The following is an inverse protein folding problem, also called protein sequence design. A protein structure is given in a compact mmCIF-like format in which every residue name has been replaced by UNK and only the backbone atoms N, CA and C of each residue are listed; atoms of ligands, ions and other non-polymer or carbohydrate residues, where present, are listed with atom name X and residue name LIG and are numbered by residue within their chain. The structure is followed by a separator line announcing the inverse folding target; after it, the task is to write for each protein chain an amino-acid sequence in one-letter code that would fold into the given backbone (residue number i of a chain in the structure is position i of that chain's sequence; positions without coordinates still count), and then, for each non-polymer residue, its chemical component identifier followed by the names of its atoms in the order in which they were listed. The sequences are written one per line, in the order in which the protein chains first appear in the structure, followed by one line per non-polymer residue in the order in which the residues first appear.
data_IF_637654348921
#
_entry.id   IF_637654348921
#
_cell.length_a   1.000
_cell.length_b   1.000
_cell.length_c   1.000
_cell.angle_alpha   90.00
_cell.angle_beta   90.00
_cell.angle_gamma   90.00
#
_symmetry.space_group_name_H-M   'P 1'
#
loop_
_entity.id
_entity.type
_entity.pdbx_description
1 polymer ?
#
# COMPACT_ATOMS: atom_id res chain seq x y z
N UNK A 1 3.76 20.69 -5.93
CA UNK A 1 4.70 19.90 -5.62
C UNK A 1 5.86 20.49 -6.35
N UNK A 2 6.93 20.96 -5.57
CA UNK A 2 8.43 21.33 -6.34
C UNK A 2 9.06 20.57 -5.19
N UNK A 3 8.56 19.37 -4.90
CA UNK A 3 9.66 18.49 -3.81
C UNK A 3 11.39 18.04 -4.33
N UNK A 4 12.33 18.41 -4.14
CA UNK A 4 13.59 17.68 -4.60
C UNK A 4 13.64 16.50 -4.42
N UNK A 5 13.79 15.30 -5.22
CA UNK A 5 14.07 14.00 -4.59
C UNK A 5 15.27 14.42 -4.60
N UNK A 6 16.13 13.98 -3.07
CA UNK A 6 17.42 13.95 -2.81
C UNK A 6 17.65 12.69 -3.52
N UNK A 7 19.32 12.50 -3.71
CA UNK A 7 20.21 11.16 -3.37
C UNK A 7 19.60 10.07 -2.61
N UNK A 8 19.17 10.92 -1.26
CA UNK A 8 19.25 9.89 -0.20
C UNK A 8 17.99 8.90 -0.51
N UNK A 9 16.91 9.83 -1.21
CA UNK A 9 15.25 9.15 -1.42
C UNK A 9 15.37 8.09 -2.35
N UNK A 10 16.42 8.23 -3.93
CA UNK A 10 16.40 7.40 -4.88
C UNK A 10 17.32 6.09 -4.16
N UNK A 11 18.27 6.39 -2.99
CA UNK A 11 18.96 5.49 -2.80
C UNK A 11 17.65 4.21 -1.92
N UNK A 12 16.78 4.92 -1.08
CA UNK A 12 15.98 3.85 -0.44
C UNK A 12 14.94 3.04 -1.07
N UNK A 13 14.31 3.71 -2.08
CA UNK A 13 13.33 3.45 -3.38
C UNK A 13 14.52 2.55 -3.84
N UNK A 14 15.72 2.30 -3.99
CA UNK A 14 16.41 0.88 -4.63
C UNK A 14 16.46 0.17 -3.74
N UNK A 15 17.16 -0.18 -2.44
CA UNK A 15 17.12 -0.95 -1.68
C UNK A 15 15.78 -1.21 -1.60
N UNK A 16 14.86 -0.54 -1.40
CA UNK A 16 13.27 -0.81 -1.16
C UNK A 16 12.67 -1.94 -2.23
N UNK A 17 13.24 -1.52 -3.24
CA UNK A 17 12.95 -2.05 -4.71
C UNK A 17 14.00 -4.04 -4.88
N UNK A 18 14.96 -3.90 -4.19
CA UNK A 18 15.63 -5.15 -3.77
C UNK A 18 14.77 -6.16 -3.28
N UNK A 19 14.48 -5.13 -2.23
CA UNK A 19 13.72 -6.32 -0.92
C UNK A 19 12.44 -6.72 -1.74
N UNK A 20 11.42 -6.15 -2.54
CA UNK A 20 10.69 -6.80 -3.19
C UNK A 20 11.07 -7.93 -4.01
N UNK A 21 12.28 -7.88 -5.02
CA UNK A 21 12.56 -9.02 -5.53
C UNK A 21 13.02 -9.90 -5.09
N UNK A 22 13.33 -9.65 -3.77
CA UNK A 22 13.52 -10.80 -2.84
C UNK A 22 12.70 -11.78 -2.31
N UNK A 23 11.48 -10.95 -2.02
CA UNK A 23 10.35 -11.46 -1.02
C UNK A 23 9.63 -12.15 -2.74
N UNK A 24 10.01 -11.60 -4.11
CA UNK A 24 8.96 -12.01 -5.15
C UNK A 24 9.45 -13.55 -5.58
N UNK A 25 10.71 -13.27 -5.42
CA UNK A 25 11.58 -14.24 -6.02
C UNK A 25 10.78 -14.87 -7.17
N UNK A 26 11.46 -14.05 -8.64
CA UNK A 26 10.90 -14.12 -9.77
C UNK A 26 11.63 -15.35 -10.40
N UNK A 27 11.39 -16.67 -10.39
CA UNK A 27 11.54 -17.73 -11.04
C UNK A 27 11.04 -17.78 -12.19
N UNK A 28 11.43 -18.37 -13.64
CA UNK A 28 11.02 -18.21 -14.93
C UNK A 28 9.48 -18.47 -14.91
N UNK A 29 8.97 -19.34 -13.88
CA UNK A 29 7.30 -19.88 -13.80
C UNK A 29 6.67 -18.49 -13.44
N UNK A 30 7.49 -17.67 -12.48
CA UNK A 30 6.98 -16.50 -12.22
C UNK A 30 6.39 -15.05 -12.85
N UNK A 31 6.92 -15.56 -13.80
CA UNK A 31 7.12 -14.58 -14.62
C UNK A 31 5.83 -13.70 -15.25
N UNK A 32 4.76 -14.83 -14.89
CA UNK A 32 3.31 -15.14 -16.03
C UNK A 32 2.72 -13.77 -16.07
N UNK A 33 2.14 -13.33 -16.19
CA UNK A 33 1.26 -12.32 -16.56
C UNK A 33 0.24 -11.48 -15.45
N UNK A 34 -0.17 -12.65 -14.28
CA UNK A 34 -0.55 -12.41 -12.91
C UNK A 34 0.43 -11.77 -12.46
N UNK A 35 1.64 -11.87 -12.50
CA UNK A 35 2.48 -11.12 -11.44
C UNK A 35 3.00 -9.41 -12.01
N UNK A 36 2.11 -9.15 -13.10
CA UNK A 36 2.38 -7.73 -13.63
C UNK A 36 1.21 -7.14 -12.49
N UNK A 37 -0.13 -7.90 -12.64
CA UNK A 37 -1.34 -7.13 -12.21
C UNK A 37 -1.38 -6.57 -10.96
N UNK A 38 -0.06 -7.14 -9.69
CA UNK A 38 0.13 -6.21 -8.54
C UNK A 38 1.10 -5.11 -8.96
N UNK A 39 2.27 -5.23 -9.54
CA UNK A 39 2.78 -4.36 -10.48
C UNK A 39 1.82 -2.87 -10.70
N UNK A 40 1.00 -3.35 -11.61
CA UNK A 40 0.18 -2.08 -12.12
C UNK A 40 -1.00 -1.61 -11.06
N UNK A 41 -1.28 -2.54 -10.10
CA UNK A 41 -2.25 -2.28 -8.99
C UNK A 41 -0.59 -0.98 -7.67
N UNK A 42 0.17 -1.80 -7.69
CA UNK A 42 0.65 -0.57 -7.02
C UNK A 42 1.38 0.44 -7.62
N UNK A 43 1.37 1.08 -8.89
CA UNK A 43 1.65 1.89 -9.97
C UNK A 43 0.57 3.07 -9.76
N UNK A 44 -0.79 2.43 -10.23
CA UNK A 44 -1.76 3.25 -9.90
C UNK A 44 -2.03 3.66 -8.56
N UNK A 45 -2.04 2.54 -7.27
CA UNK A 45 -1.88 3.06 -6.16
C UNK A 45 -1.44 4.49 -5.76
N UNK A 46 0.11 4.41 -6.32
CA UNK A 46 0.80 5.66 -6.19
C UNK A 46 0.61 6.67 -6.38
N UNK A 47 -0.09 6.65 -7.86
CA UNK A 47 -0.82 7.85 -8.77
C UNK A 47 -1.98 7.98 -7.95
N UNK A 48 -3.08 6.92 -7.22
CA UNK A 48 -3.94 7.87 -6.09
C UNK A 48 -3.66 8.39 -4.88
N UNK A 49 -2.56 8.18 -4.90
CA UNK A 49 -2.00 8.78 -3.13
C UNK A 49 -1.45 10.09 -3.69
N UNK A 50 -0.58 10.50 -4.56
CA UNK A 50 -0.44 12.06 -5.34
C UNK A 50 -1.79 12.31 -5.47
N UNK A 51 -2.64 12.16 -6.01
CA UNK A 51 -3.63 12.66 -6.42
C UNK A 51 -4.74 13.04 -4.95
N UNK A 52 -4.79 11.81 -4.20
CA UNK A 52 -5.59 12.07 -2.51
C UNK A 52 -4.73 13.39 -2.23
N UNK A 53 -3.28 13.33 -1.73
CA UNK A 53 -2.47 14.35 -0.96
C UNK A 53 -2.44 15.62 -1.78
N UNK A 54 -2.80 15.92 -3.49
CA UNK A 54 -3.69 17.03 -3.87
C UNK A 54 -4.91 17.71 -3.72
N UNK A 55 -5.89 16.68 -3.62
CA UNK A 55 -7.09 17.01 -3.60
C UNK A 55 -7.35 17.60 -1.95
N UNK A 56 -6.84 16.49 -0.96
CA UNK A 56 -6.86 16.95 0.29
C UNK A 56 -6.84 18.75 0.86
N UNK A 57 -6.31 19.43 -0.07
CA UNK A 57 -5.91 20.83 0.18
C UNK A 57 -7.86 21.52 -0.16
N UNK A 58 -8.43 20.87 -0.94
CA UNK A 58 -9.65 21.34 -1.56
C UNK A 58 -10.81 20.56 -0.99
N UNK A 59 -11.24 19.45 -0.78
CA UNK A 59 -11.75 18.48 -0.67
C UNK A 59 -11.93 18.45 1.28
N UNK A 60 -13.21 18.12 1.33
CA UNK A 60 -12.94 16.98 2.76
C UNK A 60 -12.68 15.73 2.55
N UNK A 61 -12.15 15.16 4.09
CA UNK A 61 -11.39 13.61 3.81
C UNK A 61 -13.12 12.81 3.47
N UNK A 62 -13.94 13.33 3.99
CA UNK A 62 -15.31 12.20 3.90
C UNK A 62 -16.00 12.71 2.04
N UNK A 63 -15.90 13.50 1.25
CA UNK A 63 -16.14 13.62 0.02
C UNK A 63 -15.07 12.69 -1.09
N UNK A 64 -14.01 12.97 -0.36
CA UNK A 64 -12.23 11.77 -1.08
C UNK A 64 -12.87 10.69 -0.57
N UNK A 65 -13.18 9.97 0.24
CA UNK A 65 -13.54 9.03 0.72
C UNK A 65 -14.93 8.19 -0.11
N UNK A 66 -15.89 9.05 -0.15
CA UNK A 66 -17.26 7.91 -0.61
C UNK A 66 -16.99 8.05 -1.95
N UNK A 67 -16.56 9.48 -2.70
CA UNK A 67 -16.01 9.53 -4.24
C UNK A 67 -15.40 8.28 -4.32
N UNK A 68 -14.40 8.09 -3.50
CA UNK A 68 -13.49 6.94 -4.03
C UNK A 68 -14.26 5.98 -4.14
N UNK A 69 -14.94 5.53 -2.73
CA UNK A 69 -15.42 4.06 -2.53
C UNK A 69 -16.55 4.14 -3.26
N UNK A 70 -17.50 4.90 -4.20
CA UNK A 70 -18.34 5.30 -5.26
C UNK A 70 -17.36 4.92 -6.71
N UNK A 71 -16.19 5.02 -6.77
CA UNK A 71 -15.94 4.92 -7.85
C UNK A 71 -15.13 3.34 -7.64
N UNK A 72 -14.46 3.17 -6.93
CA UNK A 72 -14.23 1.41 -6.71
C UNK A 72 -15.32 0.70 -7.09
N UNK A 73 -16.54 0.92 -6.33
CA UNK A 73 -17.88 0.09 -6.56
C UNK A 73 -18.40 -0.05 -7.87
N UNK A 74 -18.22 1.20 -8.64
CA UNK A 74 -18.76 1.58 -9.83
C UNK A 74 -17.93 0.26 -11.01
N UNK A 75 -16.43 0.81 -10.53
CA UNK A 75 -15.95 -0.35 -11.38
C UNK A 75 -15.72 -1.83 -11.15
N UNK A 76 -15.93 -1.91 -9.78
CA UNK A 76 -16.29 -3.38 -9.52
C UNK A 76 -17.06 -3.78 -10.36
N UNK A 77 -18.56 -3.69 -10.13
CA UNK A 77 -19.33 -4.11 -11.09
C UNK A 77 -19.79 -3.55 -12.56
N UNK A 78 -18.65 -3.36 -13.30
CA UNK A 78 -18.65 -3.21 -14.64
C UNK A 78 -18.15 -4.85 -15.14
N UNK A 79 -17.05 -5.27 -13.88
CA UNK A 79 -16.31 -6.20 -13.80
C UNK A 79 -17.25 -7.30 -13.56
N UNK A 80 -18.81 -7.62 -13.88
CA UNK A 80 -19.74 -8.30 -13.18
C UNK A 80 -19.71 -9.36 -14.42
N UNK A 81 -19.80 -8.80 -15.77
CA UNK A 81 -20.02 -9.97 -16.86
C UNK A 81 -18.50 -10.58 -17.22
N UNK A 82 -17.55 -10.34 -16.14
CA UNK A 82 -16.46 -11.33 -16.77
C UNK A 82 -16.52 -12.51 -15.69
N UNK A 83 -17.79 -13.16 -15.21
CA UNK A 83 -18.04 -14.07 -14.21
C UNK A 83 -17.52 -13.91 -12.89
N UNK A 84 -18.17 -13.62 -12.08
CA UNK A 84 -18.15 -13.58 -10.57
C UNK A 84 -18.29 -15.24 -9.77
N UNK A 85 -18.24 -15.17 -9.03
CA UNK A 85 -17.99 -16.85 -8.24
C UNK A 85 -19.22 -16.25 -7.46
N UNK A 86 -19.91 -17.25 -7.06
CA UNK A 86 -21.26 -17.18 -6.50
C UNK A 86 -20.70 -16.54 -5.13
N UNK A 87 -21.77 -15.82 -4.85
CA UNK A 87 -21.75 -15.10 -3.45
C UNK A 87 -22.50 -16.40 -2.05
N UNK A 88 -21.52 -16.36 -1.17
CA UNK A 88 -21.71 -17.52 -0.32
C UNK A 88 -22.88 -16.27 0.96
N UNK A 89 -23.77 -16.81 1.26
CA UNK A 89 -24.29 -16.11 2.60
C UNK A 89 -24.05 -16.04 3.36
N UNK A 90 -23.32 -17.12 3.67
CA UNK A 90 -22.64 -17.44 5.23
C UNK A 90 -21.31 -16.38 5.63
N UNK A 91 -20.45 -15.94 4.43
CA UNK A 91 -19.70 -15.16 4.46
C UNK A 91 -19.97 -13.44 4.43
N UNK A 92 -21.65 -13.23 4.95
CA UNK A 92 -22.11 -12.10 5.18
C UNK A 92 -21.11 -11.04 5.70
N UNK A 93 -20.69 -11.46 7.11
CA UNK A 93 -20.67 -11.17 8.01
C UNK A 93 -19.05 -10.75 8.13
N UNK A 94 -18.19 -11.61 7.45
CA UNK A 94 -16.99 -11.03 6.74
C UNK A 94 -16.52 -10.06 5.99
N UNK A 95 -17.46 -9.55 5.05
CA UNK A 95 -17.48 -9.18 3.90
C UNK A 95 -18.35 -7.61 4.62
N UNK A 96 -18.67 -7.74 5.71
CA UNK A 96 -19.01 -6.61 6.68
C UNK A 96 -17.87 -5.84 7.04
N UNK A 97 -17.97 -6.52 8.35
CA UNK A 97 -16.45 -6.36 8.91
C UNK A 97 -15.04 -6.09 8.46
N UNK A 98 -15.08 -6.52 6.67
CA UNK A 98 -13.70 -6.25 6.05
C UNK A 98 -14.18 -5.07 5.24
N UNK A 99 -15.35 -4.57 5.19
CA UNK A 99 -15.74 -3.10 4.47
C UNK A 99 -15.56 -1.96 5.63
N UNK A 100 -15.74 -2.69 6.84
CA UNK A 100 -15.97 -0.95 7.48
C UNK A 100 -14.44 -1.03 8.54
N UNK A 101 -13.34 -2.19 8.53
CA UNK A 101 -11.83 -2.31 8.25
C UNK A 101 -11.60 -1.03 7.67
N UNK A 102 -11.98 -1.46 5.85
CA UNK A 102 -10.96 -1.09 5.02
C UNK A 102 -11.52 0.45 4.89
N UNK A 103 -12.75 0.67 5.04
CA UNK A 103 -13.75 1.89 5.28
C UNK A 103 -12.40 2.94 6.31
N UNK A 104 -12.60 2.63 7.42
CA UNK A 104 -11.90 3.29 8.40
C UNK A 104 -10.30 3.79 8.13
N UNK A 105 -9.70 2.59 7.72
CA UNK A 105 -7.98 2.61 7.25
C UNK A 105 -8.22 3.41 6.14
N UNK A 106 -9.08 3.71 4.81
CA UNK A 106 -9.15 4.50 4.19
C UNK A 106 -8.94 6.05 4.98
N UNK A 107 -9.81 6.17 5.27
CA UNK A 107 -10.41 7.39 5.96
C UNK A 107 -9.31 8.08 6.53
N UNK A 108 -8.17 7.36 7.34
CA UNK A 108 -7.39 7.62 8.53
C UNK A 108 -6.17 8.01 7.64
N UNK A 109 -5.95 6.73 5.92
CA UNK A 109 -5.47 7.16 5.14
C UNK A 109 -5.09 8.71 4.78
N UNK A 110 -6.48 9.33 4.28
CA UNK A 110 -6.53 10.59 3.91
C UNK A 110 -6.37 11.43 4.94
N UNK A 111 -6.80 11.31 6.12
CA UNK A 111 -6.42 12.41 7.23
C UNK A 111 -4.75 11.82 6.64
N UNK A 112 -4.35 11.03 7.21
CA UNK A 112 -2.22 11.40 7.32
C UNK A 112 -2.14 12.68 6.00
N UNK A 113 -2.56 11.62 4.63
CA UNK A 113 -2.08 12.61 3.59
C UNK A 113 -2.64 14.09 3.59
N UNK A 114 -3.65 14.39 4.38
CA UNK A 114 -3.62 15.94 4.90
C UNK A 114 -3.19 16.50 5.38
N UNK A 115 -2.71 16.23 7.08
CA UNK A 115 -1.61 15.87 8.14
C UNK A 115 -0.37 16.13 7.45
N UNK A 116 0.34 15.46 6.70
CA UNK A 116 1.79 15.38 6.43
C UNK A 116 1.78 15.16 4.52
N UNK A 117 3.06 15.35 4.19
CA UNK A 117 3.73 15.02 3.09
C UNK A 117 3.80 13.19 2.87
N UNK A 118 3.60 12.76 1.27
CA UNK A 118 3.25 11.40 0.49
C UNK A 118 4.76 11.01 1.30
N UNK A 119 5.91 11.52 0.73
CA UNK A 119 7.03 10.83 1.20
C UNK A 119 7.48 10.92 2.43
N UNK A 120 6.87 11.26 3.59
CA UNK A 120 6.60 11.07 5.20
C UNK A 120 5.81 9.70 5.00
N UNK A 121 4.48 9.76 4.86
CA UNK A 121 3.80 8.43 5.11
C UNK A 121 4.02 7.55 4.83
N UNK A 122 4.23 7.60 3.27
CA UNK A 122 4.56 5.87 2.52
C UNK A 122 5.80 5.33 3.13
N UNK A 123 6.42 5.21 3.97
CA UNK A 123 7.11 4.51 4.42
C UNK A 123 6.35 3.63 5.69
N UNK A 124 5.50 4.31 6.23
CA UNK A 124 4.82 3.67 7.29
C UNK A 124 3.82 2.50 6.39
N UNK A 125 3.53 2.60 5.18
CA UNK A 125 2.55 1.44 4.53
C UNK A 125 3.41 -0.45 4.44
N UNK A 126 4.74 -0.32 4.65
CA UNK A 126 5.89 -0.85 5.34
C UNK A 126 5.53 -1.41 6.60
N UNK A 127 4.89 -1.18 7.16
CA UNK A 127 3.99 -2.13 8.46
C UNK A 127 3.23 -3.10 8.21
N UNK A 128 2.37 -2.71 7.03
CA UNK A 128 1.64 -3.39 6.27
C UNK A 128 1.84 -4.98 6.55
N UNK A 129 3.24 -5.24 5.84
CA UNK A 129 3.82 -6.17 5.31
C UNK A 129 3.97 -7.12 6.87
N UNK A 130 4.81 -6.38 8.30
CA UNK A 130 4.69 -6.48 9.31
C UNK A 130 3.75 -7.46 9.71
N UNK A 131 2.44 -7.31 9.53
CA UNK A 131 0.90 -6.98 10.37
C UNK A 131 0.32 -8.57 9.32
N UNK A 132 0.77 -8.66 7.45
CA UNK A 132 0.69 -9.80 7.65
C UNK A 132 1.23 -10.52 7.34
N UNK A 133 2.68 -11.06 7.86
CA UNK A 133 3.26 -11.98 8.20
C UNK A 133 2.59 -12.44 10.46
N UNK A 134 2.17 -11.44 10.79
CA UNK A 134 1.98 -11.78 12.21
C UNK A 134 0.63 -12.22 11.95
N UNK A 135 -0.27 -11.75 11.09
CA UNK A 135 -1.94 -12.31 11.22
C UNK A 135 -1.39 -13.66 10.31
N UNK A 136 -0.90 -14.02 8.88
CA UNK A 136 -0.73 -14.94 8.55
C UNK A 136 -0.07 -16.21 9.34
N UNK A 137 0.95 -15.83 10.16
CA UNK A 137 1.77 -16.99 11.15
C UNK A 137 -0.05 -17.04 12.30
N UNK A 138 -1.12 -16.12 12.93
CA UNK A 138 -1.54 -16.98 13.96
C UNK A 138 -2.77 -17.07 13.63
N UNK A 139 -3.37 -16.59 12.32
CA UNK A 139 -4.83 -17.37 11.58
C UNK A 139 -4.67 -18.62 10.87
N UNK A 140 -3.70 -18.57 9.97
CA UNK A 140 -3.26 -20.11 9.02
C UNK A 140 -1.82 -21.01 9.85
N UNK A 141 -0.95 -20.50 10.97
CA UNK A 141 -0.13 -21.37 11.14
C UNK A 141 1.05 -20.68 9.81
N UNK A 142 1.16 -19.88 8.60
CA UNK A 142 1.75 -19.79 8.09
C UNK A 142 3.30 -19.34 8.62
N UNK A 143 4.29 -19.73 8.13
CA UNK A 143 5.22 -19.20 8.80
C UNK A 143 6.48 -18.53 7.53
N UNK A 144 6.51 -17.51 7.19
CA UNK A 144 7.60 -17.22 5.99
C UNK A 144 8.39 -17.70 5.60
N UNK A 145 8.68 -18.04 4.25
CA UNK A 145 10.21 -18.53 4.26
C UNK A 145 10.99 -17.14 4.63
N UNK A 146 12.53 -17.77 4.27
CA UNK A 146 13.64 -17.10 4.42
C UNK A 146 13.98 -16.17 3.91
N UNK A 147 14.13 -15.84 2.28
CA UNK A 147 13.70 -14.99 1.83
C UNK A 147 12.63 -13.85 1.91
N UNK A 148 11.24 -14.18 2.51
CA UNK A 148 10.11 -13.38 2.42
C UNK A 148 10.74 -12.31 4.20
N UNK A 149 11.37 -13.07 4.69
CA UNK A 149 12.15 -12.52 5.88
C UNK A 149 13.08 -11.17 5.93
N UNK A 150 14.00 -12.08 4.81
CA UNK A 150 15.30 -11.56 4.41
C UNK A 150 14.85 -9.93 3.58
N UNK A 151 13.77 -10.23 2.51
CA UNK A 151 13.25 -8.90 1.64
C UNK A 151 12.49 -7.94 2.50
N UNK A 152 11.91 -8.67 3.51
CA UNK A 152 11.11 -7.51 4.67
C UNK A 152 11.96 -6.75 5.41
N UNK A 153 12.91 -7.68 6.22
CA UNK A 153 14.20 -6.74 6.72
C UNK A 153 14.67 -5.84 5.77
N UNK A 154 14.94 -6.07 4.59
CA UNK A 154 15.36 -5.00 3.48
C UNK A 154 14.30 -3.84 3.54
N UNK A 155 13.52 -4.14 3.29
CA UNK A 155 11.80 -2.95 3.18
C UNK A 155 11.86 -2.40 4.72
N UNK A 156 11.81 -2.79 5.45
CA UNK A 156 11.83 -2.01 6.84
C UNK A 156 13.21 -1.02 7.03
N UNK A 157 14.10 -1.28 7.27
CA UNK A 157 15.54 -0.67 6.59
C UNK A 157 15.62 0.45 6.09
N UNK A 158 15.16 -0.47 4.80
CA UNK A 158 15.13 0.97 3.59
C UNK A 158 13.83 2.10 4.45
N UNK A 159 12.82 1.96 4.91
CA UNK A 159 12.20 2.74 5.30
C UNK A 159 12.36 3.90 6.15
N UNK A 160 12.88 2.90 7.34
CA UNK A 160 13.39 3.87 8.66
C UNK A 160 14.61 4.70 8.25
N UNK A 161 15.09 4.21 7.50
CA UNK A 161 16.26 5.69 6.92
C UNK A 161 15.62 6.40 6.09
N UNK A 162 14.74 6.37 5.24
CA UNK A 162 14.12 7.17 4.65
C UNK A 162 13.62 8.23 5.25
N UNK A 163 12.73 7.61 6.95
CA UNK A 163 12.18 8.63 7.81
C UNK A 163 13.10 9.43 8.60
N UNK A 164 14.12 8.71 8.41
CA UNK A 164 15.07 9.36 9.56
C UNK A 164 16.30 10.62 8.74
N UNK A 165 16.59 10.16 7.04
CA UNK A 165 17.35 10.98 6.05
C UNK A 165 15.91 12.72 6.08
N UNK A 166 15.07 12.64 5.98
CA UNK A 166 13.93 13.36 6.00
C UNK A 166 13.74 14.49 7.51
N UNK A 167 13.73 13.83 8.63
CA UNK A 167 13.93 14.17 9.61
C UNK A 167 15.03 15.01 10.03
N UNK A 168 16.30 14.65 9.30
CA UNK A 168 17.30 15.07 9.82
C UNK A 168 17.56 16.54 8.61
N UNK A 169 17.14 16.70 7.31
CA UNK A 169 16.62 17.79 6.50
C UNK A 169 15.86 18.79 6.75
N UNK A 170 15.07 18.65 7.62
CA UNK A 170 13.83 20.06 8.02
C UNK A 170 14.33 20.15 9.43
N UNK A 171 15.76 20.09 10.34
CA UNK A 171 16.13 19.77 11.33
C UNK A 171 17.08 21.56 10.95
N UNK A 172 18.26 21.35 9.37
CA UNK A 172 19.05 21.85 9.12
C UNK A 172 17.94 22.87 8.18
N UNK A 173 16.91 23.57 7.88
CA UNK A 173 16.46 23.85 6.91
C UNK A 173 15.37 25.12 8.37
#
# INVERSE_FOLDING_TARGET
LRERVGLHRWGAIFFGLIGVIIIVQPTNDAFKVAALAPLGAAFFGAIRDVITRKITSSESSFTILLTSMFLITLAGYLTFPLGWSEFQVEHIWLFLCSSILVGVAQYLMIEAFRLGEVGLISPFKYSSLLWAVIIGFIVWGDIPGYFVLVGATILIISGVYLLRAEKNLKKDS
#
